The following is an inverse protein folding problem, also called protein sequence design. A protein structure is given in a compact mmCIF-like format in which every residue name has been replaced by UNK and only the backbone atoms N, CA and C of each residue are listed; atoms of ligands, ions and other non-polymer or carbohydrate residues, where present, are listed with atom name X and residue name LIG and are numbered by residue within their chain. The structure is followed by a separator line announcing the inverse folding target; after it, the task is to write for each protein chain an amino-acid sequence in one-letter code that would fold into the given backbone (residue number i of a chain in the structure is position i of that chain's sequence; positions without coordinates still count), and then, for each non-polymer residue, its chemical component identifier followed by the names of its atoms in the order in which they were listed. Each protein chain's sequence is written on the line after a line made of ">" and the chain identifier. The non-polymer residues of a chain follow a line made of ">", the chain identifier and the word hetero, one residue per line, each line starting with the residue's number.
data_IF_780832013232
#
_entry.id   IF_780832013232
#
_cell.length_a   1.000
_cell.length_b   1.000
_cell.length_c   1.000
_cell.angle_alpha   90.00
_cell.angle_beta   90.00
_cell.angle_gamma   90.00
#
_symmetry.space_group_name_H-M   'P 1'
#
loop_
_entity.id
_entity.type
_entity.pdbx_description
1 polymer ?
#
# COMPACT_ATOMS: atom_id res chain seq x y z
N UNK A 1 11.17 -10.20 3.35
CA UNK A 1 10.90 -10.29 5.10
C UNK A 1 10.00 -8.83 4.90
N UNK A 2 9.10 -9.32 5.54
CA UNK A 2 7.98 -8.35 5.89
C UNK A 2 7.83 -7.98 7.66
N UNK A 3 8.11 -7.15 8.00
CA UNK A 3 8.19 -6.79 9.25
C UNK A 3 7.36 -7.30 9.92
N UNK A 4 6.23 -7.94 9.68
CA UNK A 4 4.71 -8.12 9.81
C UNK A 4 4.71 -8.25 11.48
N UNK A 5 5.48 -9.30 12.16
CA UNK A 5 6.00 -9.69 13.27
C UNK A 5 6.06 -8.46 14.45
N UNK A 6 6.41 -7.28 14.15
CA UNK A 6 6.79 -6.17 14.78
C UNK A 6 5.19 -5.88 15.28
N UNK A 7 3.99 -5.96 14.66
CA UNK A 7 2.63 -5.84 14.34
C UNK A 7 2.47 -6.14 16.10
N UNK A 8 2.45 -7.40 16.35
CA UNK A 8 2.01 -7.80 17.65
C UNK A 8 2.86 -7.31 19.11
N UNK A 9 4.24 -6.59 18.49
CA UNK A 9 4.81 -6.24 19.45
C UNK A 9 3.91 -4.97 19.82
N UNK A 10 4.01 -3.82 18.76
CA UNK A 10 3.17 -2.75 18.90
C UNK A 10 1.77 -2.99 19.45
N UNK A 11 1.06 -3.88 19.24
CA UNK A 11 -0.15 -3.88 19.63
C UNK A 11 -0.43 -4.41 21.25
N UNK A 12 1.07 -4.62 21.65
CA UNK A 12 1.28 -5.02 23.18
C UNK A 12 1.18 -3.71 23.73
N UNK A 13 2.23 -2.80 23.15
CA UNK A 13 2.70 -1.36 23.89
C UNK A 13 1.55 -0.51 23.55
N UNK A 14 -0.18 -0.63 22.44
CA UNK A 14 -0.78 0.11 22.28
C UNK A 14 -0.49 1.11 21.77
N UNK A 15 0.56 0.89 20.74
CA UNK A 15 1.44 1.84 19.37
C UNK A 15 0.64 1.51 18.13
N UNK A 16 0.17 2.56 17.62
CA UNK A 16 -0.10 2.55 15.70
C UNK A 16 1.16 1.67 15.26
N UNK A 17 1.06 0.55 14.66
CA UNK A 17 1.60 -0.63 13.48
C UNK A 17 1.73 0.29 12.25
N UNK A 18 2.86 0.32 11.60
CA UNK A 18 3.17 1.20 10.52
C UNK A 18 4.04 -0.15 9.34
N UNK A 19 3.55 -0.02 8.21
CA UNK A 19 4.48 -1.20 7.23
C UNK A 19 4.84 -0.26 6.26
N UNK A 20 6.21 -0.41 5.87
CA UNK A 20 7.05 0.45 4.45
C UNK A 20 6.82 -0.77 3.95
N UNK A 21 6.20 -0.99 2.14
CA UNK A 21 5.88 -1.92 1.53
C UNK A 21 6.52 -1.49 0.60
N UNK A 22 8.17 -2.18 -0.15
CA UNK A 22 8.96 -1.93 -0.66
C UNK A 22 8.69 -1.87 -2.45
N UNK A 23 7.58 -3.05 -2.82
CA UNK A 23 7.03 -3.27 -3.94
C UNK A 23 5.94 -2.67 -4.34
N UNK A 24 5.45 -2.38 -5.68
CA UNK A 24 4.40 -1.65 -6.67
C UNK A 24 3.21 -1.78 -5.76
N UNK A 25 2.30 -0.79 -5.89
CA UNK A 25 0.94 -1.25 -5.88
C UNK A 25 0.29 -1.75 -6.18
N UNK A 26 0.31 -2.37 -7.51
CA UNK A 26 -0.15 -3.11 -8.38
C UNK A 26 0.05 -4.51 -7.83
N UNK A 27 1.33 -4.77 -7.18
CA UNK A 27 1.56 -6.10 -6.28
C UNK A 27 0.94 -6.57 -5.62
N UNK A 28 0.61 -5.29 -4.44
CA UNK A 28 -0.11 -5.14 -3.14
C UNK A 28 -1.24 -5.67 -3.32
N UNK A 29 -1.80 -4.81 -4.40
CA UNK A 29 -3.28 -5.05 -4.60
C UNK A 29 -3.88 -6.65 -4.88
N UNK A 30 -2.90 -7.24 -6.15
CA UNK A 30 -2.85 -8.92 -6.82
C UNK A 30 -2.71 -9.05 -5.14
N UNK A 31 -2.00 -8.84 -3.87
CA UNK A 31 -1.56 -10.31 -2.93
C UNK A 31 -3.27 -9.84 -2.07
N UNK A 32 -3.71 -8.51 -2.05
CA UNK A 32 -4.89 -8.36 -1.62
C UNK A 32 -5.99 -8.99 -1.80
N UNK A 33 -6.09 -9.06 -3.59
CA UNK A 33 -7.23 -9.51 -4.56
C UNK A 33 -6.92 -11.12 -4.34
N UNK A 34 -6.07 -11.89 -3.87
CA UNK A 34 -5.99 -13.45 -3.82
C UNK A 34 -6.05 -14.09 -2.78
N UNK A 35 -6.08 -13.32 -1.47
CA UNK A 35 -6.63 -13.06 -0.37
C UNK A 35 -8.13 -12.94 -0.36
N UNK A 36 -8.77 -11.87 -1.10
CA UNK A 36 -10.35 -11.84 -1.20
C UNK A 36 -10.56 -13.46 -1.84
N UNK A 37 -10.20 -13.88 -2.96
CA UNK A 37 -10.53 -14.88 -3.92
C UNK A 37 -9.94 -16.13 -2.51
N UNK A 38 -9.13 -16.14 -2.14
CA UNK A 38 -9.00 -17.49 -0.81
C UNK A 38 -10.11 -17.45 -0.31
N UNK A 39 -10.49 -16.24 0.94
CA UNK A 39 -10.74 -16.44 2.23
C UNK A 39 -12.13 -16.02 1.94
N UNK A 40 -13.14 -15.35 0.89
CA UNK A 40 -14.51 -15.09 0.53
C UNK A 40 -14.93 -15.99 -0.59
N UNK A 41 -14.07 -16.17 -1.88
CA UNK A 41 -14.85 -16.52 -2.85
C UNK A 41 -14.33 -18.64 -3.00
N UNK A 42 -13.71 -18.17 -1.49
CA UNK A 42 -13.39 -19.88 -1.93
C UNK A 42 -12.84 -20.36 -3.08
N UNK A 43 -12.07 -19.10 -3.95
CA UNK A 43 -11.31 -20.16 -5.26
C UNK A 43 -9.87 -20.68 -4.86
N UNK A 44 -9.84 -21.75 -5.63
CA UNK A 44 -8.53 -22.54 -5.37
C UNK A 44 -7.54 -21.86 -5.98
N UNK A 45 -6.34 -21.32 -6.15
CA UNK A 45 -5.47 -20.15 -6.37
C UNK A 45 -4.59 -21.23 -7.42
N UNK A 46 -4.51 -22.40 -6.77
CA UNK A 46 -3.57 -23.99 -7.39
C UNK A 46 -4.06 -24.10 -9.00
N UNK A 47 -5.58 -24.14 -8.98
CA UNK A 47 -6.21 -24.21 -10.45
C UNK A 47 -5.32 -23.46 -11.53
N UNK A 48 -4.58 -21.95 -11.26
CA UNK A 48 -4.18 -21.30 -11.94
C UNK A 48 -2.58 -21.61 -12.21
N UNK A 49 -2.25 -22.82 -11.83
CA UNK A 49 -1.12 -23.03 -11.97
C UNK A 49 -0.98 -23.85 -13.07
N UNK A 50 -0.27 -23.68 -14.33
CA UNK A 50 -0.08 -24.06 -15.59
C UNK A 50 -1.56 -24.20 -16.69
N UNK A 51 -2.50 -23.19 -16.20
CA UNK A 51 -3.44 -23.08 -17.29
C UNK A 51 -3.57 -22.09 -17.73
N UNK A 52 -4.42 -21.76 -18.88
CA UNK A 52 -4.79 -21.02 -19.71
C UNK A 52 -5.61 -19.77 -19.53
N UNK A 53 -6.10 -19.54 -18.53
CA UNK A 53 -6.89 -19.12 -17.80
C UNK A 53 -6.66 -17.35 -17.42
N UNK A 54 -7.72 -16.80 -17.68
CA UNK A 54 -7.24 -15.43 -17.22
C UNK A 54 -7.87 -14.89 -16.13
N UNK A 55 -7.70 -14.23 -15.00
CA UNK A 55 -8.31 -14.25 -13.40
C UNK A 55 -8.41 -12.59 -13.87
N UNK A 56 -9.59 -12.36 -13.56
CA UNK A 56 -10.01 -11.23 -13.45
C UNK A 56 -9.56 -10.07 -12.28
N UNK A 57 -9.21 -9.09 -12.39
CA UNK A 57 -8.42 -8.78 -11.13
C UNK A 57 -9.26 -7.24 -11.55
N UNK A 58 -9.68 -6.69 -10.17
CA UNK A 58 -10.55 -5.36 -10.28
C UNK A 58 -9.83 -4.21 -10.23
N UNK A 59 -8.38 -4.23 -10.11
CA UNK A 59 -7.69 -2.57 -10.31
C UNK A 59 -6.94 -2.56 -11.56
N UNK A 60 -7.38 -4.12 -12.75
CA UNK A 60 -6.27 -3.82 -13.69
C UNK A 60 -7.60 -3.59 -14.69
N UNK A 61 -6.97 -2.79 -16.34
CA UNK A 61 -8.31 -2.73 -16.97
C UNK A 61 -8.24 -3.86 -18.18
N UNK A 62 -7.83 -5.10 -17.68
CA UNK A 62 -7.46 -6.14 -18.50
C UNK A 62 -7.29 -7.30 -17.59
N UNK A 63 -7.85 -8.80 -18.09
CA UNK A 63 -7.16 -9.88 -17.27
C UNK A 63 -6.41 -10.32 -17.20
N UNK A 64 -5.89 -10.47 -15.93
CA UNK A 64 -4.26 -11.09 -16.11
C UNK A 64 -4.20 -12.61 -16.32
N UNK A 65 -3.63 -13.17 -17.76
CA UNK A 65 -3.25 -14.28 -18.36
C UNK A 65 -2.52 -15.05 -16.76
N UNK A 66 -3.13 -16.54 -16.45
CA UNK A 66 -2.65 -16.75 -15.25
C UNK A 66 -0.59 -16.93 -15.26
N UNK A 67 -0.28 -17.34 -16.45
CA UNK A 67 0.75 -17.74 -16.58
C UNK A 67 1.56 -15.70 -16.37
N UNK A 68 1.09 -15.03 -16.44
CA UNK A 68 1.75 -13.65 -15.71
C UNK A 68 1.44 -13.68 -14.25
N UNK A 69 0.74 -14.47 -13.41
CA UNK A 69 0.88 -14.50 -11.84
C UNK A 69 2.10 -14.91 -11.66
N UNK A 70 2.70 -14.17 -10.74
CA UNK A 70 3.79 -14.52 -9.70
C UNK A 70 3.89 -16.13 -9.21
N UNK A 71 4.87 -16.97 -9.33
CA UNK A 71 4.60 -17.79 -8.89
C UNK A 71 4.74 -18.60 -7.28
N UNK A 72 5.17 -17.13 -6.96
CA UNK A 72 5.04 -17.20 -5.22
C UNK A 72 3.02 -17.43 -5.18
N UNK A 73 2.30 -17.05 -5.57
CA UNK A 73 1.19 -17.04 -5.67
C UNK A 73 0.11 -18.45 -5.92
N UNK A 74 1.19 -19.03 -6.62
CA UNK A 74 0.50 -20.31 -7.21
C UNK A 74 0.99 -21.70 -6.81
N UNK A 75 2.04 -21.23 -5.83
CA UNK A 75 2.49 -22.60 -5.11
C UNK A 75 2.07 -22.56 -3.68
N UNK A 76 1.55 -23.45 -2.91
CA UNK A 76 0.49 -23.66 -1.58
C UNK A 76 1.66 -23.32 -0.81
N UNK A 77 2.74 -23.45 -0.62
CA UNK A 77 3.69 -23.29 0.72
C UNK A 77 3.86 -21.52 0.59
N UNK A 78 4.37 -21.05 -0.48
CA UNK A 78 4.26 -19.72 -0.20
C UNK A 78 3.05 -18.64 -0.51
N UNK A 79 1.91 -19.20 -0.96
CA UNK A 79 0.47 -18.42 -1.07
C UNK A 79 0.21 -18.71 0.66
N UNK A 80 0.51 -19.68 1.08
CA UNK A 80 0.11 -19.24 2.84
C UNK A 80 1.03 -17.94 3.25
N UNK A 81 2.32 -17.58 3.12
CA UNK A 81 2.91 -16.59 3.58
C UNK A 81 2.51 -15.83 3.22
N UNK A 82 1.74 -15.25 1.50
CA UNK A 82 1.28 -14.00 1.17
C UNK A 82 0.19 -13.65 1.64
N UNK A 83 -0.99 -15.00 1.59
CA UNK A 83 -2.28 -14.69 2.35
C UNK A 83 -1.98 -14.10 3.73
N UNK A 84 -0.90 -14.59 4.66
CA UNK A 84 -1.01 -14.22 5.65
C UNK A 84 -0.28 -12.94 6.07
N UNK A 85 0.37 -12.46 5.08
CA UNK A 85 0.77 -10.95 5.24
C UNK A 85 0.10 -10.01 4.48
N UNK A 86 -0.79 -10.32 3.55
CA UNK A 86 -1.73 -9.86 3.12
C UNK A 86 -2.93 -9.47 3.93
N UNK A 87 -3.51 -10.39 4.78
CA UNK A 87 -4.04 -10.11 6.18
C UNK A 87 -3.43 -9.30 6.80
N UNK A 88 -2.30 -9.21 7.61
CA UNK A 88 -1.75 -8.62 8.25
C UNK A 88 -1.38 -7.06 8.01
N UNK A 89 -1.65 -7.08 6.52
CA UNK A 89 -1.15 -5.52 6.04
C UNK A 89 -2.50 -4.54 6.27
N UNK A 90 -3.74 -5.24 6.17
CA UNK A 90 -4.42 -4.67 7.16
C UNK A 90 -5.12 -4.16 8.36
N UNK A 91 -4.42 -4.93 8.99
CA UNK A 91 -4.09 -4.31 10.20
C UNK A 91 -3.23 -3.15 10.63
N UNK A 92 -2.29 -2.66 9.76
CA UNK A 92 -1.66 -1.22 9.73
C UNK A 92 -2.50 0.14 9.48
N UNK A 93 -2.16 1.13 10.37
CA UNK A 93 -2.91 2.05 10.20
C UNK A 93 -2.37 2.93 8.78
N UNK A 94 -1.05 2.44 8.38
CA UNK A 94 -0.99 3.27 7.30
C UNK A 94 -1.39 3.88 6.48
N UNK A 95 -2.53 3.01 5.80
CA UNK A 95 -3.36 3.10 4.30
C UNK A 95 -4.51 4.16 4.61
N UNK A 96 -4.64 3.94 6.44
CA UNK A 96 -5.32 5.18 6.56
C UNK A 96 -5.15 6.51 6.90
N UNK A 97 -3.97 6.37 7.35
CA UNK A 97 -3.06 7.74 7.36
C UNK A 97 -2.94 8.21 6.57
N UNK A 98 -2.20 7.67 5.31
CA UNK A 98 -2.13 8.10 4.30
C UNK A 98 -2.93 8.66 3.18
N UNK A 99 -4.15 8.10 3.32
CA UNK A 99 -5.55 8.45 2.78
C UNK A 99 -5.45 9.46 3.19
N UNK A 100 -5.81 9.91 4.62
CA UNK A 100 -6.67 10.95 5.33
C UNK A 100 -5.31 11.97 5.27
N UNK A 101 -4.22 12.17 5.17
CA UNK A 101 -2.68 12.81 4.54
C UNK A 101 -3.27 13.17 3.33
N UNK A 102 -3.49 12.76 1.93
CA UNK A 102 -3.31 12.41 0.80
C UNK A 102 -4.43 13.28 0.74
N UNK A 103 -6.03 13.09 0.83
CA UNK A 103 -6.74 13.69 1.09
C UNK A 103 -7.51 15.12 1.66
N UNK A 104 -7.18 14.70 3.18
CA UNK A 104 -7.61 16.16 3.58
C UNK A 104 -6.42 17.44 3.63
N UNK A 105 -4.85 16.50 3.85
CA UNK A 105 -3.97 17.74 4.31
C UNK A 105 -3.61 18.26 3.40
N UNK A 106 -2.93 17.17 2.31
CA UNK A 106 -2.10 17.39 0.70
C UNK A 106 -2.87 17.49 -0.33
N UNK A 107 -4.34 17.06 -0.67
CA UNK A 107 -5.56 17.16 -1.43
C UNK A 107 -4.92 16.73 -3.06
N UNK A 108 -4.38 15.80 -2.84
CA UNK A 108 -3.35 15.30 -3.62
C UNK A 108 -4.41 13.67 -4.26
N UNK A 109 -5.48 13.24 -3.50
CA UNK A 109 -6.01 12.39 -3.89
C UNK A 109 -7.56 12.43 -3.97
N UNK A 110 -8.73 11.69 -4.61
CA UNK A 110 -9.80 11.87 -4.27
C UNK A 110 -10.28 10.54 -3.24
N UNK A 111 -11.06 10.92 -2.61
CA UNK A 111 -11.64 10.46 -1.59
C UNK A 111 -12.51 8.85 -1.83
N UNK A 112 -12.45 7.88 -1.61
CA UNK A 112 -13.15 6.80 -2.07
C UNK A 112 -13.90 6.28 -1.08
N UNK A 113 -13.53 6.52 -0.16
CA UNK A 113 -14.10 6.08 1.07
C UNK A 113 -13.20 6.68 2.39
N UNK A 114 -13.76 7.40 3.87
CA UNK A 114 -13.43 7.36 4.62
C UNK A 114 -13.29 6.28 5.95
N UNK A 115 -12.48 5.77 5.80
CA UNK A 115 -12.28 4.56 7.10
C UNK A 115 -11.58 5.11 8.48
N UNK A 116 -11.18 6.76 8.31
CA UNK A 116 -10.83 7.34 9.37
C UNK A 116 -11.55 7.72 10.82
N UNK A 117 -13.33 7.65 10.11
CA UNK A 117 -14.42 7.28 11.19
C UNK A 117 -14.99 6.04 11.50
N UNK A 118 -14.62 5.70 12.61
CA UNK A 118 -15.33 4.92 13.31
C UNK A 118 -15.19 3.08 13.75
N UNK A 119 -13.63 2.96 13.71
CA UNK A 119 -13.15 1.68 14.30
C UNK A 119 -12.84 2.26 15.76
N UNK A 120 -12.70 3.02 16.19
CA UNK A 120 -11.80 3.71 17.36
C UNK A 120 -12.72 3.27 18.95
N UNK A 121 -14.20 2.50 18.52
CA UNK A 121 -14.83 2.73 19.45
C UNK A 121 -16.34 1.37 19.56
N UNK A 122 -16.28 0.91 18.11
CA UNK A 122 -17.28 -0.11 18.20
C UNK A 122 -16.81 -1.67 17.94
N UNK A 123 -16.56 -2.28 19.05
CA UNK A 123 -15.92 -3.94 19.57
C UNK A 123 -17.54 -4.20 19.24
N UNK A 124 -18.36 -4.10 18.07
CA UNK A 124 -19.55 -4.88 17.60
C UNK A 124 -19.24 -4.83 16.00
N UNK A 125 -19.85 -5.95 15.36
CA UNK A 125 -20.15 -6.01 13.94
C UNK A 125 -20.53 -5.04 13.11
N UNK A 126 -18.95 -4.07 11.99
CA UNK A 126 -18.96 -3.50 11.84
C UNK A 126 -19.12 -4.35 10.61
N UNK A 127 -20.36 -4.31 10.06
CA UNK A 127 -21.12 -4.74 8.86
C UNK A 127 -20.03 -3.87 7.71
N UNK A 128 -18.90 -4.41 7.29
CA UNK A 128 -18.27 -3.15 5.94
C UNK A 128 -19.31 -3.64 4.65
N UNK A 129 -19.98 -2.37 5.32
CA UNK A 129 -21.08 -1.83 4.04
C UNK A 129 -20.05 -1.79 2.48
N UNK A 130 -20.75 -2.75 1.53
CA UNK A 130 -19.89 -2.27 0.02
C UNK A 130 -19.81 -1.19 -0.53
N UNK A 131 -18.62 -0.92 -1.27
CA UNK A 131 -18.65 0.07 -1.96
C UNK A 131 -19.66 0.12 -3.46
N UNK A 132 -20.63 0.36 -3.81
CA UNK A 132 -21.17 0.35 -5.04
C UNK A 132 -20.84 0.73 -5.96
N UNK A 133 -21.08 0.17 -7.06
CA UNK A 133 -20.56 0.12 -8.65
C UNK A 133 -20.58 1.63 -8.86
N UNK A 134 -21.94 2.41 -8.45
CA UNK A 134 -22.13 4.09 -8.82
C UNK A 134 -21.40 5.13 -8.28
N UNK A 135 -20.79 4.33 -6.95
CA UNK A 135 -20.17 4.63 -6.14
C UNK A 135 -18.28 5.23 -6.84
N UNK A 136 -18.11 3.61 -7.14
CA UNK A 136 -17.02 3.71 -7.94
C UNK A 136 -16.45 4.39 -8.69
N UNK A 137 -17.85 4.99 -10.38
CA UNK A 137 -18.02 5.16 -11.30
C UNK A 137 -17.89 7.11 -10.52
N UNK A 138 -18.42 7.09 -10.11
CA UNK A 138 -18.73 8.67 -9.47
C UNK A 138 -17.64 9.27 -9.30
N UNK A 139 -16.91 8.31 -8.53
CA UNK A 139 -15.39 9.06 -7.89
C UNK A 139 -13.91 8.94 -8.82
N UNK A 140 -14.31 7.98 -9.83
CA UNK A 140 -13.50 7.76 -11.14
C UNK A 140 -13.64 9.03 -12.10
N UNK A 141 -15.20 8.84 -12.40
CA UNK A 141 -15.39 10.35 -12.90
C UNK A 141 -14.81 12.09 -12.04
N UNK A 142 -14.83 12.02 -10.87
CA UNK A 142 -14.17 12.96 -10.12
C UNK A 142 -12.47 13.07 -10.36
N UNK A 143 -11.87 11.90 -10.31
CA UNK A 143 -10.50 11.49 -10.74
C UNK A 143 -9.89 11.82 -11.76
N UNK A 144 -10.61 11.71 -13.05
CA UNK A 144 -10.35 11.54 -14.49
C UNK A 144 -11.35 13.08 -14.96
N UNK A 145 -11.39 14.63 -14.22
CA UNK A 145 -11.86 15.64 -14.70
C UNK A 145 -10.23 16.21 -15.25
N UNK A 146 -10.24 16.56 -16.64
CA UNK A 146 -8.65 16.97 -17.01
C UNK A 146 -8.26 18.13 -16.20
N UNK A 147 -9.25 19.13 -15.56
CA UNK A 147 -8.78 20.74 -14.93
C UNK A 147 -9.53 20.64 -13.53
N UNK A 148 -8.88 19.69 -12.72
CA UNK A 148 -9.31 19.62 -11.24
C UNK A 148 -8.21 19.93 -10.08
N UNK A 149 -8.89 20.83 -9.38
CA UNK A 149 -7.42 21.48 -8.76
C UNK A 149 -6.56 20.28 -7.78
N UNK A 150 -6.99 19.04 -7.88
CA UNK A 150 -6.11 17.47 -7.11
C UNK A 150 -4.56 17.46 -8.60
N UNK A 151 -5.33 17.25 -9.84
CA UNK A 151 -4.47 17.64 -11.10
C UNK A 151 -3.01 18.55 -10.67
N UNK A 152 -3.84 19.87 -10.13
CA UNK A 152 -2.28 20.12 -10.54
C UNK A 152 -2.10 20.45 -9.63
N UNK A 153 -2.52 20.35 -8.23
CA UNK A 153 -1.44 19.94 -6.85
C UNK A 153 -0.80 18.78 -7.37
N UNK A 154 -1.03 17.64 -7.62
CA UNK A 154 0.21 16.42 -8.32
C UNK A 154 0.99 16.88 -8.87
N UNK A 155 0.65 17.63 -9.96
CA UNK A 155 2.27 17.99 -10.59
C UNK A 155 3.23 19.26 -9.57
N UNK A 156 2.21 20.05 -8.97
CA UNK A 156 3.22 20.94 -8.27
C UNK A 156 3.40 20.11 -7.31
N UNK A 157 2.91 19.00 -6.83
CA UNK A 157 3.47 18.27 -5.53
C UNK A 157 4.93 16.88 -6.47
N UNK A 158 5.11 16.59 -7.28
CA UNK A 158 5.62 15.46 -8.23
C UNK A 158 7.20 16.42 -8.54
N UNK A 159 6.77 17.83 -8.92
CA UNK A 159 8.20 19.30 -9.38
C UNK A 159 8.92 19.26 -8.29
N UNK A 160 7.79 19.02 -6.81
CA UNK A 160 8.86 19.69 -5.68
C UNK A 160 9.33 18.24 -5.21
N UNK A 161 8.70 17.18 -5.42
CA UNK A 161 9.64 16.07 -4.64
C UNK A 161 10.31 15.48 -5.69
N UNK A 162 10.62 15.89 -6.95
CA UNK A 162 11.69 15.53 -8.05
C UNK A 162 13.03 16.31 -7.73
N UNK A 163 12.79 18.01 -7.51
CA UNK A 163 13.94 18.70 -6.87
C UNK A 163 14.29 18.81 -5.54
N UNK A 164 13.73 17.21 -4.91
CA UNK A 164 13.48 17.70 -3.07
C UNK A 164 15.18 16.56 -3.30
N UNK A 165 15.29 15.71 -4.34
CA UNK A 165 16.39 14.54 -4.56
C UNK A 165 17.20 14.72 -5.57
N UNK A 166 17.61 16.07 -6.06
CA UNK A 166 18.02 15.69 -7.34
C UNK A 166 19.36 16.55 -6.64
N UNK A 167 20.48 16.75 -7.01
CA UNK A 167 22.01 17.11 -6.59
C UNK A 167 21.42 19.17 -6.27
N UNK A 168 22.32 19.40 -4.86
CA UNK A 168 21.73 20.52 -4.01
C UNK A 168 19.78 20.63 -3.66
N UNK A 169 19.48 19.28 -3.95
CA UNK A 169 18.12 19.35 -3.40
C UNK A 169 18.13 19.28 -1.48
N UNK A 170 16.86 19.41 -1.36
CA UNK A 170 16.75 19.47 0.09
C UNK A 170 16.99 18.00 0.82
N UNK A 171 17.12 16.61 0.10
CA UNK A 171 16.63 15.42 0.65
C UNK A 171 18.04 14.69 0.19
N UNK A 172 18.62 15.49 -1.05
CA UNK A 172 20.06 15.51 -1.43
C UNK A 172 20.88 15.63 -0.54
N UNK A 173 20.74 16.84 0.26
CA UNK A 173 21.24 17.44 1.20
C UNK A 173 21.61 16.76 2.81
N UNK A 174 20.06 16.45 3.04
CA UNK A 174 20.18 16.12 4.50
C UNK A 174 20.66 14.64 4.27
N UNK A 175 20.84 13.70 2.90
CA UNK A 175 21.51 12.43 3.10
C UNK A 175 22.65 13.01 2.60
N UNK A 176 23.68 13.50 2.17
CA UNK A 176 24.69 13.69 2.10
C UNK A 176 25.56 14.41 3.64
N UNK A 177 24.68 14.81 4.66
CA UNK A 177 24.58 15.36 6.10
C UNK A 177 24.74 13.94 7.44
N UNK A 178 23.84 12.89 6.79
CA UNK A 178 23.55 11.86 7.15
C UNK A 178 25.07 10.87 7.20
N UNK A 179 25.50 11.33 5.82
CA UNK A 179 26.87 10.02 5.78
C UNK A 179 27.59 10.88 6.60
N UNK A 180 27.82 11.90 6.55
CA UNK A 180 28.76 12.99 7.25
C UNK A 180 29.48 12.35 8.46
N UNK A 181 28.09 12.12 8.93
CA UNK A 181 27.71 12.19 10.65
C UNK A 181 28.28 10.79 11.00
N UNK A 182 27.49 10.02 9.83
CA UNK A 182 27.96 8.58 9.93
C UNK A 182 29.97 7.75 9.81
N UNK A 183 30.16 8.86 8.60
CA UNK A 183 31.52 8.80 8.60
C UNK A 183 32.48 9.09 9.66
N UNK A 184 31.77 10.53 10.52
CA UNK A 184 33.09 11.10 11.41
C UNK A 184 32.88 10.48 12.67
N UNK A 185 31.87 10.07 12.84
CA UNK A 185 31.16 8.95 14.24
C UNK A 185 32.25 7.73 14.19
N UNK A 186 32.43 6.86 12.99
CA UNK A 186 32.73 5.34 12.71
C UNK A 186 34.77 5.51 13.13
N UNK A 187 35.13 7.40 12.29
CA UNK A 187 36.25 7.53 12.18
C UNK A 187 36.96 7.74 13.82
N UNK A 188 36.02 7.97 14.34
CA UNK A 188 36.46 8.26 16.24
C UNK A 188 36.68 7.34 16.88
N UNK A 189 35.71 6.20 16.71
CA UNK A 189 36.45 4.72 17.41
C UNK A 189 37.49 3.99 17.13
N UNK A 190 38.17 4.42 16.16
CA UNK A 190 39.37 3.96 15.68
C UNK A 190 40.63 4.30 16.51
N UNK A 191 40.29 5.40 17.20
CA UNK A 191 41.62 6.59 17.52
C UNK A 191 41.49 5.88 19.69
N UNK A 192 40.94 4.49 19.75
CA UNK A 192 40.73 4.08 21.43
C UNK A 192 41.34 2.80 21.19
#
# INVERSE_FOLDING_TARGET
>A
MFCTQMIDVANEFNVPSYLFYPSSAAFLGLQVHMQYLCDVEKYDVGELRDSDAELEVPFLTRSLPAKCVPSVMLNKEWLSVVLSHARRFQETKEQQLNAFEMVEEMGLAVEIRNHFQGEYMAAAETNRELITAEEIERRIGCLMKQDSDVRDRVKKMSEKSHVAVMDGGSSHHALVRFIQDVTDNISSESCG
#
